data_IF_720596307045
#
_entry.id   IF_720596307045
#
_cell.length_a   1.000
_cell.length_b   1.000
_cell.length_c   1.000
_cell.angle_alpha   90.00
_cell.angle_beta   90.00
_cell.angle_gamma   90.00
#
_symmetry.space_group_name_H-M   'P 1'
#
loop_
_entity.id
_entity.type
_entity.pdbx_description
1 polymer ?
#
# COMPACT_ATOMS: atom_id res chain seq x y z
N UNK A 1 -34.95 76.82 25.98
CA UNK A 1 -34.26 75.94 25.28
C UNK A 1 -32.50 76.36 26.08
N UNK A 2 -32.35 76.26 27.13
CA UNK A 2 -30.92 75.78 27.70
C UNK A 2 -30.32 75.01 28.47
N UNK A 3 -31.02 73.97 28.48
CA UNK A 3 -30.85 72.77 29.11
C UNK A 3 -30.69 71.54 28.02
N UNK A 4 -31.44 71.88 26.41
CA UNK A 4 -30.62 70.53 25.82
C UNK A 4 -29.66 70.89 25.38
N UNK A 5 -28.69 72.32 25.66
CA UNK A 5 -27.37 72.62 24.74
C UNK A 5 -26.13 71.95 26.09
N UNK A 6 -26.78 71.82 27.23
CA UNK A 6 -25.53 71.22 28.01
C UNK A 6 -25.61 69.70 27.81
N UNK A 7 -26.55 68.72 27.10
CA UNK A 7 -26.54 67.28 27.02
C UNK A 7 -26.06 67.16 25.71
N UNK A 8 -25.84 68.01 24.57
CA UNK A 8 -24.83 67.85 23.18
C UNK A 8 -23.79 68.02 23.41
N UNK A 9 -23.20 69.24 24.57
CA UNK A 9 -22.17 69.08 24.76
C UNK A 9 -20.81 68.03 25.27
N UNK A 10 -22.19 67.47 26.38
CA UNK A 10 -21.21 66.48 27.45
C UNK A 10 -21.18 64.86 26.70
N UNK A 11 -21.72 64.66 25.30
CA UNK A 11 -21.74 63.65 24.93
C UNK A 11 -20.51 63.49 23.36
N UNK A 12 -19.88 64.45 23.68
CA UNK A 12 -18.56 64.77 22.97
C UNK A 12 -17.20 64.00 23.36
N UNK A 13 -17.54 63.53 24.99
CA UNK A 13 -16.33 63.34 25.45
C UNK A 13 -16.14 62.19 25.96
N UNK A 14 -17.00 61.20 25.36
CA UNK A 14 -16.68 59.61 25.67
C UNK A 14 -16.93 59.20 24.53
N UNK A 15 -15.69 58.96 23.62
CA UNK A 15 -15.20 58.17 22.39
C UNK A 15 -14.02 58.07 22.04
N UNK A 16 -13.36 57.74 23.40
CA UNK A 16 -12.07 57.47 23.66
C UNK A 16 -12.13 55.49 22.85
N UNK A 17 -12.82 55.35 21.51
CA UNK A 17 -12.39 54.18 20.76
C UNK A 17 -11.02 54.30 20.35
N UNK A 18 -10.45 53.10 20.83
CA UNK A 18 -8.85 53.21 20.81
C UNK A 18 -8.65 52.71 19.35
N UNK A 19 -8.73 53.81 18.62
CA UNK A 19 -8.23 53.95 16.71
C UNK A 19 -7.10 52.74 16.97
N UNK A 20 -7.44 51.52 16.43
CA UNK A 20 -6.37 49.83 16.18
C UNK A 20 -5.85 50.96 14.72
N UNK A 21 -4.67 51.30 14.68
CA UNK A 21 -4.20 51.47 13.55
C UNK A 21 -3.57 50.36 12.94
N UNK A 22 -4.19 49.76 12.11
CA UNK A 22 -3.74 48.65 11.34
C UNK A 22 -2.50 48.80 10.76
N UNK A 23 -1.15 48.24 11.28
CA UNK A 23 -0.44 48.94 10.58
C UNK A 23 0.21 47.51 9.35
N UNK A 24 -0.06 48.46 7.98
CA UNK A 24 0.17 46.93 6.59
C UNK A 24 1.88 47.52 6.75
N UNK A 25 2.18 46.57 7.07
CA UNK A 25 3.68 46.71 6.05
C UNK A 25 3.65 45.48 5.07
N UNK A 26 3.71 46.21 3.85
CA UNK A 26 3.72 45.65 2.53
C UNK A 26 4.70 44.51 2.44
N UNK A 27 5.91 44.75 2.98
CA UNK A 27 7.30 43.05 2.80
C UNK A 27 6.82 42.30 3.63
N UNK A 28 6.24 42.48 4.88
CA UNK A 28 5.74 41.46 5.68
C UNK A 28 4.78 40.61 5.32
N UNK A 29 3.36 41.62 4.56
CA UNK A 29 2.33 40.90 3.70
C UNK A 29 3.00 40.61 2.48
N UNK A 30 4.44 40.91 1.92
CA UNK A 30 4.70 40.02 0.37
C UNK A 30 5.10 38.83 1.03
N UNK A 31 6.22 38.63 1.80
CA UNK A 31 6.90 37.71 2.59
C UNK A 31 5.71 36.38 2.52
N UNK A 32 4.60 37.05 3.67
CA UNK A 32 3.51 36.26 4.33
C UNK A 32 2.93 35.37 2.85
N UNK A 33 2.55 36.45 2.15
CA UNK A 33 1.43 35.95 0.77
C UNK A 33 2.57 34.70 0.23
N UNK A 34 3.39 35.17 -0.36
CA UNK A 34 5.18 34.31 -1.05
C UNK A 34 5.05 32.74 -0.20
N UNK A 35 4.76 32.78 1.01
CA UNK A 35 4.90 31.48 1.97
C UNK A 35 3.47 30.36 1.66
N UNK A 36 2.49 31.36 1.79
CA UNK A 36 1.46 30.97 2.06
C UNK A 36 0.75 30.09 0.43
N UNK A 37 1.09 30.84 -0.68
CA UNK A 37 1.15 30.18 -1.65
C UNK A 37 2.13 28.90 -2.16
N UNK A 38 3.26 28.78 -1.30
CA UNK A 38 4.52 27.77 -1.69
C UNK A 38 3.83 26.68 -0.79
N UNK A 39 3.32 26.88 0.90
CA UNK A 39 2.58 25.94 0.86
C UNK A 39 1.08 25.50 0.50
N UNK A 40 0.65 26.42 0.44
CA UNK A 40 -0.99 26.17 -0.70
C UNK A 40 -0.49 25.04 -1.79
N UNK A 41 0.67 25.41 -2.75
CA UNK A 41 0.79 24.46 -3.98
C UNK A 41 1.60 23.14 -3.14
N UNK A 42 2.27 23.21 -2.32
CA UNK A 42 2.83 21.85 -1.54
C UNK A 42 1.79 21.55 -0.75
N UNK A 43 0.90 21.80 -0.69
CA UNK A 43 -0.56 21.30 0.22
C UNK A 43 -1.23 20.60 -0.75
N UNK A 44 -1.73 21.18 -2.23
CA UNK A 44 -2.10 20.87 -3.18
C UNK A 44 -1.60 19.75 -3.77
N UNK A 45 -0.25 19.85 -4.31
CA UNK A 45 0.43 18.56 -4.71
C UNK A 45 0.65 17.41 -3.57
N UNK A 46 0.07 17.31 -1.83
CA UNK A 46 0.50 16.23 -1.14
C UNK A 46 -1.01 15.68 -1.71
N UNK A 47 -2.00 16.71 -1.26
CA UNK A 47 -3.65 16.01 -1.36
C UNK A 47 -3.81 15.20 -2.95
N UNK A 48 -3.47 15.75 -3.78
CA UNK A 48 -2.93 14.33 -5.01
C UNK A 48 -2.83 13.19 -4.71
N UNK A 49 -1.49 13.47 -4.09
CA UNK A 49 -0.63 12.25 -4.19
C UNK A 49 -1.56 11.57 -2.97
N UNK A 50 -2.18 11.78 -2.08
CA UNK A 50 -2.89 11.57 -1.05
C UNK A 50 -4.31 10.70 -1.76
N UNK A 51 -4.32 11.30 -2.41
CA UNK A 51 -6.23 10.96 -3.38
C UNK A 51 -5.78 9.35 -4.23
N UNK A 52 -4.54 9.86 -4.87
CA UNK A 52 -3.74 8.76 -5.96
C UNK A 52 -3.43 7.47 -4.99
N UNK A 53 -3.14 7.72 -3.26
CA UNK A 53 -2.69 6.62 -2.62
C UNK A 53 -4.21 5.63 -2.17
N UNK A 54 -5.25 6.79 -2.10
CA UNK A 54 -6.86 6.01 -1.52
C UNK A 54 -7.23 5.71 -2.81
N UNK A 55 -7.35 5.98 -3.64
CA UNK A 55 -7.32 5.22 -4.90
C UNK A 55 -6.73 3.90 -5.45
N UNK A 56 -5.26 3.82 -5.30
CA UNK A 56 -4.66 2.73 -5.47
C UNK A 56 -5.46 1.78 -4.26
N UNK A 57 -5.15 2.03 -3.05
CA UNK A 57 -5.88 1.41 -2.08
C UNK A 57 -7.35 0.70 -1.80
N UNK A 58 -8.21 1.54 -2.51
CA UNK A 58 -9.69 1.38 -2.92
C UNK A 58 -9.61 -0.42 -3.84
N UNK A 59 -8.47 -0.41 -4.94
CA UNK A 59 -8.30 -0.93 -6.04
C UNK A 59 -7.78 -2.24 -5.22
N UNK A 60 -7.05 -2.37 -4.38
CA UNK A 60 -6.39 -3.28 -3.42
C UNK A 60 -7.59 -3.77 -2.87
N UNK A 61 -7.95 -3.16 -2.25
CA UNK A 61 -9.15 -3.63 -1.30
C UNK A 61 -10.27 -4.30 -2.14
N UNK A 62 -10.64 -3.88 -3.64
CA UNK A 62 -11.34 -4.52 -4.46
C UNK A 62 -10.42 -6.09 -4.99
N UNK A 63 -9.32 -6.37 -4.66
CA UNK A 63 -8.77 -7.50 -4.92
C UNK A 63 -8.87 -8.21 -3.83
N UNK A 64 -9.09 -7.39 -2.54
CA UNK A 64 -8.86 -8.68 -1.27
C UNK A 64 -10.46 -9.06 -1.31
N UNK A 65 -11.44 -7.88 -1.61
CA UNK A 65 -12.44 -8.81 -1.91
C UNK A 65 -12.75 -10.17 -2.85
N UNK A 66 -11.95 -10.35 -3.87
CA UNK A 66 -11.05 -11.66 -4.58
C UNK A 66 -10.81 -12.59 -3.61
N UNK A 67 -10.56 -12.87 -2.54
CA UNK A 67 -10.53 -13.30 -1.46
C UNK A 67 -11.95 -14.52 -1.70
N UNK A 68 -13.11 -13.92 -1.43
CA UNK A 68 -14.05 -14.92 -1.87
C UNK A 68 -13.35 -15.49 -3.13
N UNK A 69 -13.68 -15.09 -3.77
CA UNK A 69 -13.10 -16.03 -5.18
C UNK A 69 -12.11 -17.28 -4.87
N UNK A 70 -10.92 -16.32 -4.23
CA UNK A 70 -9.25 -17.17 -4.44
C UNK A 70 -10.19 -18.19 -3.14
N UNK A 71 -10.52 -18.24 -2.05
CA UNK A 71 -11.21 -19.41 -0.63
C UNK A 71 -12.05 -19.95 -0.96
N UNK A 72 -12.91 -19.66 -2.46
CA UNK A 72 -14.22 -20.49 -3.14
C UNK A 72 -13.22 -21.32 -3.96
N UNK A 73 -12.08 -21.05 -4.48
CA UNK A 73 -11.63 -21.48 -5.63
C UNK A 73 -10.41 -22.86 -5.06
N UNK A 74 -9.69 -22.34 -3.68
CA UNK A 74 -9.30 -23.35 -2.36
C UNK A 74 -9.76 -24.25 -2.52
N UNK A 75 -11.73 -23.92 -2.01
CA UNK A 75 -12.21 -25.23 -1.59
C UNK A 75 -12.36 -26.44 -3.24
N UNK A 76 -12.91 -25.63 -3.87
CA UNK A 76 -12.94 -26.20 -5.46
C UNK A 76 -11.64 -27.43 -5.67
N UNK A 77 -10.91 -26.87 -6.04
CA UNK A 77 -9.53 -27.40 -5.88
C UNK A 77 -8.85 -28.44 -4.53
N UNK A 78 -9.64 -28.16 -3.85
CA UNK A 78 -9.18 -29.33 -2.56
C UNK A 78 -9.94 -30.42 -3.11
N UNK A 79 -11.30 -30.42 -3.18
CA UNK A 79 -12.07 -31.46 -3.60
C UNK A 79 -11.91 -32.15 -5.01
N UNK A 80 -11.06 -31.50 -5.85
CA UNK A 80 -10.49 -32.11 -7.03
C UNK A 80 -9.04 -32.50 -7.08
N UNK A 81 -8.03 -32.11 -5.79
CA UNK A 81 -7.18 -32.57 -6.10
C UNK A 81 -6.93 -33.97 -5.28
N UNK A 82 -7.88 -34.29 -4.51
CA UNK A 82 -7.79 -35.44 -3.83
C UNK A 82 -7.79 -36.98 -5.00
N UNK A 83 -7.88 -36.80 -6.40
CA UNK A 83 -8.07 -37.23 -7.25
C UNK A 83 -6.96 -37.83 -8.20
N UNK A 84 -5.64 -36.90 -7.87
CA UNK A 84 -4.26 -36.92 -8.20
C UNK A 84 -3.73 -38.27 -7.10
N UNK A 85 -3.94 -38.91 -6.49
CA UNK A 85 -2.66 -40.24 -5.56
C UNK A 85 -1.70 -39.00 -4.90
N UNK A 86 -0.33 -39.71 -5.23
CA UNK A 86 0.74 -38.86 -4.70
C UNK A 86 1.10 -37.59 -5.05
N UNK A 87 0.65 -36.94 -5.94
CA UNK A 87 0.71 -35.59 -6.42
C UNK A 87 -0.56 -34.59 -4.90
N UNK A 88 -1.19 -35.23 -5.13
CA UNK A 88 -2.32 -34.19 -4.07
C UNK A 88 -1.27 -33.44 -3.00
N UNK A 89 -0.55 -34.11 -2.61
CA UNK A 89 0.23 -33.22 -1.39
C UNK A 89 0.72 -31.90 -2.13
N UNK A 90 1.36 -32.14 -3.22
CA UNK A 90 2.27 -31.27 -3.95
C UNK A 90 1.16 -29.95 -4.46
N UNK A 91 -0.08 -30.20 -4.82
CA UNK A 91 -1.17 -29.49 -5.82
C UNK A 91 -1.38 -28.69 -4.14
N UNK A 92 -1.85 -29.38 -3.19
CA UNK A 92 -2.66 -28.90 -2.30
C UNK A 92 -1.39 -27.77 -1.59
N UNK A 93 0.42 -27.99 -1.79
CA UNK A 93 1.25 -26.99 -1.06
C UNK A 93 0.56 -25.73 -1.99
N UNK A 94 1.05 -25.88 -3.07
CA UNK A 94 0.28 -24.64 -4.31
C UNK A 94 -0.73 -24.27 -4.09
N UNK A 95 -1.31 -24.83 -3.62
CA UNK A 95 -2.86 -23.87 -3.21
C UNK A 95 -2.75 -22.78 -1.99
N UNK A 96 -1.99 -23.25 -0.96
CA UNK A 96 -1.78 -22.95 0.36
C UNK A 96 -0.61 -21.55 -0.07
N UNK A 97 0.07 -21.79 -0.68
CA UNK A 97 1.10 -20.58 -1.35
C UNK A 97 0.08 -19.69 -1.68
N UNK A 98 -0.52 -19.66 -2.65
CA UNK A 98 -1.56 -18.85 -3.14
C UNK A 98 -2.33 -18.21 -2.17
N UNK A 99 -2.84 -18.80 -1.33
CA UNK A 99 -3.58 -18.50 -0.03
C UNK A 99 -2.82 -17.72 0.99
N UNK A 100 -1.81 -18.16 1.16
CA UNK A 100 -1.11 -17.19 1.73
C UNK A 100 -0.64 -15.52 1.43
N UNK A 101 0.17 -15.47 -0.15
CA UNK A 101 -0.05 -14.28 -0.22
C UNK A 101 -0.85 -13.48 0.08
N UNK A 102 -2.28 -13.77 -0.91
CA UNK A 102 -3.63 -12.76 -0.66
C UNK A 102 -4.11 -12.98 0.48
N UNK A 103 -4.26 -13.56 1.70
CA UNK A 103 -4.19 -13.52 3.21
C UNK A 103 -3.17 -11.95 3.58
N UNK A 104 -1.94 -12.47 3.30
CA UNK A 104 -0.69 -11.58 3.54
C UNK A 104 -1.26 -9.97 3.17
N UNK A 105 -1.82 -9.75 1.51
CA UNK A 105 -1.70 -8.44 1.15
C UNK A 105 -2.59 -7.43 1.86
N UNK A 106 -3.36 -7.25 2.28
CA UNK A 106 -4.41 -6.55 3.44
C UNK A 106 -3.07 -5.67 4.77
N UNK A 107 -2.99 -6.99 5.45
CA UNK A 107 -1.82 -6.74 6.15
C UNK A 107 -0.45 -5.98 6.01
N UNK A 108 0.18 -6.22 4.51
CA UNK A 108 1.04 -5.18 3.92
C UNK A 108 0.20 -3.77 3.50
N UNK A 109 -0.83 -3.69 3.37
CA UNK A 109 -1.51 -2.81 2.91
C UNK A 109 -1.72 -1.60 4.03
N UNK A 110 -2.06 -2.24 5.40
CA UNK A 110 -2.19 -1.31 6.12
C UNK A 110 -0.86 -0.75 6.51
N UNK A 111 0.58 -1.88 6.57
CA UNK A 111 1.64 -1.78 6.90
C UNK A 111 2.13 -0.12 6.68
N UNK A 112 2.23 -0.38 4.49
CA UNK A 112 2.80 0.16 3.89
C UNK A 112 2.40 1.63 4.12
N UNK A 113 1.03 1.67 4.50
CA UNK A 113 -0.11 3.25 4.73
C UNK A 113 0.58 3.87 5.86
N UNK A 114 1.02 3.02 6.87
CA UNK A 114 1.69 3.59 8.15
C UNK A 114 3.02 4.28 8.19
N UNK A 115 3.74 3.01 7.31
CA UNK A 115 5.32 3.61 7.55
C UNK A 115 5.39 4.98 6.61
N UNK A 116 6.89 5.64 7.50
CA UNK A 116 7.08 6.65 6.59
C UNK A 116 8.19 6.72 5.45
N UNK A 117 7.77 6.29 4.39
CA UNK A 117 8.80 6.68 3.14
C UNK A 117 7.67 7.18 2.04
N UNK A 118 8.55 8.09 1.03
CA UNK A 118 8.34 8.70 0.01
C UNK A 118 6.99 8.29 -0.96
N UNK A 119 7.54 6.75 -1.55
CA UNK A 119 7.22 6.17 -2.76
C UNK A 119 6.15 5.21 -2.31
N UNK A 120 5.00 5.69 -1.55
CA UNK A 120 4.03 4.80 -0.80
C UNK A 120 3.22 4.01 -2.10
N UNK A 121 2.75 5.40 -2.83
CA UNK A 121 1.73 4.98 -4.34
C UNK A 121 2.67 3.58 -5.33
N UNK A 122 3.71 3.59 -5.47
CA UNK A 122 4.69 2.94 -5.95
C UNK A 122 4.66 1.20 -5.45
N UNK A 123 4.74 1.20 -4.51
CA UNK A 123 4.96 0.26 -3.60
C UNK A 123 3.31 -0.37 -3.53
N UNK A 124 2.03 0.36 -3.49
CA UNK A 124 0.75 0.13 -3.33
C UNK A 124 0.83 -0.53 -5.12
N UNK A 125 1.20 -0.19 -5.73
CA UNK A 125 1.00 -0.14 -7.45
C UNK A 125 1.44 -1.86 -7.53
N UNK A 126 2.86 -1.41 -7.21
CA UNK A 126 3.30 -3.27 -7.25
C UNK A 126 2.53 -4.11 -6.40
N UNK A 127 1.78 -3.80 -5.44
CA UNK A 127 1.39 -5.00 -4.22
C UNK A 127 0.17 -5.29 -5.49
N UNK A 128 -1.00 -4.06 -6.45
CA UNK A 128 -1.82 -4.09 -7.05
C UNK A 128 -1.31 -5.38 -8.44
N UNK A 129 -0.45 -5.35 -8.94
CA UNK A 129 0.52 -5.46 -9.92
C UNK A 129 0.68 -7.12 -9.53
N UNK A 130 1.50 -7.52 -8.17
CA UNK A 130 1.36 -8.94 -7.32
C UNK A 130 0.27 -9.79 -7.58
N UNK A 131 -0.83 -9.13 -6.50
CA UNK A 131 -2.09 -9.38 -6.35
C UNK A 131 -2.73 -10.32 -7.93
N UNK A 132 -2.69 -9.60 -8.98
CA UNK A 132 -3.77 -9.78 -10.09
C UNK A 132 -2.40 -10.90 -11.02
N UNK A 133 -1.30 -10.59 -10.52
CA UNK A 133 -0.54 -11.89 -11.39
C UNK A 133 -0.72 -13.39 -10.53
N UNK A 134 -1.28 -13.35 -8.89
CA UNK A 134 -1.51 -14.62 -8.15
C UNK A 134 -3.00 -14.89 -8.68
N UNK A 135 -3.92 -14.02 -8.73
CA UNK A 135 -4.81 -14.47 -9.35
C UNK A 135 -4.99 -15.19 -10.44
N UNK A 136 -4.30 -14.80 -11.62
CA UNK A 136 -3.89 -15.79 -12.93
C UNK A 136 -3.42 -17.11 -12.59
N UNK A 137 -2.27 -17.06 -12.07
CA UNK A 137 -1.89 -18.19 -11.76
C UNK A 137 -2.74 -19.20 -10.86
N UNK A 138 -3.42 -18.37 -9.57
CA UNK A 138 -4.43 -19.52 -9.45
C UNK A 138 -5.28 -20.17 -10.62
N UNK A 139 -6.12 -19.37 -11.29
CA UNK A 139 -6.59 -19.30 -12.45
C UNK A 139 -6.09 -20.82 -13.20
N UNK A 140 -5.26 -20.18 -13.07
CA UNK A 140 -4.22 -21.45 -14.49
C UNK A 140 -3.94 -23.18 -14.00
N UNK A 141 -3.79 -22.53 -12.46
CA UNK A 141 -3.44 -23.93 -11.75
C UNK A 141 -4.91 -24.73 -11.20
N UNK A 142 -6.33 -24.20 -11.31
CA UNK A 142 -7.12 -24.78 -11.13
C UNK A 142 -7.62 -25.57 -12.82
N UNK A 143 -7.17 -24.54 -14.06
CA UNK A 143 -7.51 -25.41 -15.26
C UNK A 143 -6.45 -26.49 -15.19
N UNK A 144 -5.57 -26.55 -14.08
CA UNK A 144 -4.70 -28.05 -14.60
C UNK A 144 -5.69 -29.05 -13.82
N UNK A 145 -6.32 -28.33 -12.08
CA UNK A 145 -6.89 -29.39 -11.07
C UNK A 145 -7.83 -29.74 -11.64
N UNK A 146 -8.76 -28.96 -12.66
CA UNK A 146 -10.33 -29.18 -13.02
C UNK A 146 -10.75 -29.61 -14.14
N UNK A 147 -9.57 -29.79 -15.68
CA UNK A 147 -10.00 -30.04 -16.92
C UNK A 147 -10.31 -31.73 -17.08
N UNK A 148 -10.59 -32.49 -15.93
CA UNK A 148 -11.05 -33.79 -16.29
C UNK A 148 -12.67 -33.96 -16.02
N UNK A 149 -13.39 -33.18 -16.44
CA UNK A 149 -14.78 -33.44 -17.27
C UNK A 149 -14.96 -33.19 -18.95
N UNK A 150 -14.42 -33.73 -19.59
CA UNK A 150 -15.41 -33.45 -20.94
C UNK A 150 -16.56 -34.45 -20.66
N UNK A 151 -17.58 -34.06 -21.10
CA UNK A 151 -18.61 -35.17 -21.69
C UNK A 151 -18.61 -35.66 -22.33
N UNK A 152 -18.82 -36.99 -22.82
CA UNK A 152 -18.31 -38.06 -23.84
C UNK A 152 -19.51 -38.27 -24.50
N UNK A 153 -18.71 -37.45 -25.75
CA UNK A 153 -19.60 -36.95 -27.32
C UNK A 153 -20.84 -38.13 -27.82
N UNK A 154 -20.41 -39.67 -27.29
CA UNK A 154 -21.49 -40.73 -27.31
C UNK A 154 -22.52 -40.56 -25.92
N UNK A 155 -23.24 -39.69 -25.43
CA UNK A 155 -23.93 -39.45 -24.55
C UNK A 155 -25.29 -39.73 -25.67
N UNK A 156 -25.71 -40.78 -25.51
CA UNK A 156 -27.11 -41.24 -25.87
C UNK A 156 -27.03 -42.50 -26.45
N UNK A 157 -25.77 -43.35 -26.39
CA UNK A 157 -25.92 -44.82 -27.45
C UNK A 157 -26.14 -45.47 -25.96
N UNK A 158 -27.02 -46.70 -26.60
CA UNK A 158 -27.41 -47.54 -25.30
C UNK A 158 -26.36 -48.70 -25.10
N UNK A 159 -25.11 -48.71 -25.44
CA UNK A 159 -23.97 -49.52 -24.83
C UNK A 159 -22.55 -48.55 -24.30
N UNK A 160 -23.16 -47.23 -24.41
CA UNK A 160 -21.55 -46.43 -23.85
C UNK A 160 -21.65 -46.33 -22.35
N UNK A 161 -20.94 -47.29 -21.57
CA UNK A 161 -20.39 -46.84 -20.22
C UNK A 161 -20.87 -45.51 -19.52
N UNK A 162 -21.64 -45.18 -18.88
CA UNK A 162 -21.69 -43.90 -18.04
C UNK A 162 -20.66 -43.50 -16.91
N UNK A 163 -19.32 -44.07 -17.26
CA UNK A 163 -17.79 -43.42 -16.13
C UNK A 163 -18.11 -42.24 -16.64
N UNK A 164 -18.01 -41.69 -15.47
CA UNK A 164 -17.58 -39.54 -15.86
C UNK A 164 -16.08 -40.00 -16.81
N UNK A 165 -15.87 -39.50 -17.68
CA UNK A 165 -14.28 -39.02 -18.08
C UNK A 165 -13.50 -38.36 -16.91
N UNK A 166 -13.14 -38.56 -16.37
CA UNK A 166 -12.37 -38.45 -15.50
C UNK A 166 -11.01 -37.79 -15.97
N UNK A 167 -10.23 -37.42 -17.26
CA UNK A 167 -9.16 -37.69 -17.82
C UNK A 167 -8.92 -36.28 -18.38
N UNK A 168 -7.82 -35.62 -16.80
CA UNK A 168 -7.77 -34.27 -17.33
C UNK A 168 -6.43 -34.45 -18.34
N UNK A 169 -6.48 -33.74 -19.67
CA UNK A 169 -6.31 -34.20 -20.83
C UNK A 169 -4.60 -34.05 -21.13
N UNK A 170 -4.14 -32.94 -20.63
CA UNK A 170 -2.88 -33.21 -19.82
C UNK A 170 -2.24 -34.27 -19.02
N UNK A 171 -1.31 -34.55 -20.30
CA UNK A 171 -0.40 -36.14 -19.45
C UNK A 171 0.25 -35.77 -17.95
N UNK A 172 0.90 -36.89 -16.88
CA UNK A 172 0.76 -36.91 -16.21
C UNK A 172 2.65 -35.43 -16.06
N UNK A 173 3.21 -35.65 -17.11
CA UNK A 173 4.31 -35.14 -17.09
C UNK A 173 4.02 -33.82 -17.32
N UNK A 174 3.05 -33.25 -18.50
CA UNK A 174 2.94 -31.64 -18.64
C UNK A 174 1.66 -30.92 -17.67
N UNK A 175 1.25 -31.81 -16.91
CA UNK A 175 0.50 -31.31 -15.98
C UNK A 175 1.77 -30.74 -14.95
N UNK A 176 2.65 -31.79 -14.42
CA UNK A 176 3.49 -31.55 -13.13
C UNK A 176 4.54 -30.52 -13.99
N UNK A 177 4.64 -30.09 -15.16
CA UNK A 177 5.33 -29.38 -15.74
C UNK A 177 5.01 -28.06 -15.27
N UNK A 178 3.47 -27.78 -15.82
CA UNK A 178 2.64 -26.81 -15.71
C UNK A 178 2.67 -26.03 -14.34
N UNK A 179 2.55 -27.33 -13.51
CA UNK A 179 2.37 -26.95 -11.98
C UNK A 179 3.28 -26.59 -11.11
N UNK A 180 4.54 -27.04 -11.32
CA UNK A 180 5.97 -26.75 -11.46
C UNK A 180 6.42 -24.88 -11.61
N UNK A 181 6.32 -24.32 -12.52
CA UNK A 181 5.99 -23.18 -13.12
C UNK A 181 5.16 -22.74 -12.61
N UNK A 182 4.13 -22.80 -12.07
CA UNK A 182 3.05 -21.96 -11.33
C UNK A 182 3.83 -21.91 -10.26
N UNK A 183 4.13 -22.58 -9.56
CA UNK A 183 4.57 -22.96 -8.22
C UNK A 183 6.18 -21.59 -7.83
N UNK A 184 6.54 -22.09 -9.10
CA UNK A 184 7.59 -21.24 -8.56
C UNK A 184 7.33 -19.85 -8.97
N UNK A 185 6.51 -19.56 -9.83
CA UNK A 185 5.98 -17.47 -9.95
C UNK A 185 5.36 -17.19 -8.76
N UNK A 186 4.52 -18.37 -7.98
CA UNK A 186 3.98 -17.91 -6.51
C UNK A 186 4.95 -17.92 -5.67
N UNK A 187 6.09 -18.63 -5.52
CA UNK A 187 7.33 -18.68 -4.60
C UNK A 187 7.81 -17.25 -4.58
N UNK A 188 8.28 -16.82 -5.95
CA UNK A 188 8.79 -15.66 -6.31
C UNK A 188 7.82 -13.95 -5.62
N UNK A 189 6.24 -14.43 -5.87
CA UNK A 189 5.68 -13.54 -5.19
C UNK A 189 5.33 -13.56 -3.80
N UNK A 190 5.24 -14.55 -3.39
CA UNK A 190 5.39 -14.50 -2.01
C UNK A 190 6.88 -13.93 -1.47
N UNK A 191 7.51 -14.49 -1.77
CA UNK A 191 8.87 -13.75 -1.26
C UNK A 191 8.94 -12.21 -1.78
N UNK A 192 8.36 -11.47 -2.51
CA UNK A 192 8.37 -10.22 -2.67
C UNK A 192 7.36 -9.80 -2.06
N UNK A 193 6.12 -10.22 -1.70
CA UNK A 193 5.30 -10.06 -0.16
C UNK A 193 5.64 -9.89 1.04
N UNK A 194 6.90 -10.79 1.56
CA UNK A 194 7.31 -11.09 2.72
C UNK A 194 8.84 -9.91 2.70
N UNK A 195 9.35 -9.44 1.41
CA UNK A 195 10.53 -8.60 1.48
C UNK A 195 10.00 -7.48 1.83
N UNK A 196 8.56 -6.90 1.32
CA UNK A 196 8.18 -5.72 1.28
C UNK A 196 7.37 -5.26 2.83
N UNK A 197 7.05 -6.59 3.23
CA UNK A 197 6.06 -6.39 4.40
C UNK A 197 7.74 -6.33 5.35
N UNK A 198 8.79 -7.00 5.54
CA UNK A 198 9.87 -7.29 6.40
C UNK A 198 10.63 -4.96 6.09
N UNK A 199 10.55 -4.81 4.89
CA UNK A 199 11.01 -3.21 4.40
C UNK A 199 9.81 -2.40 5.27
N UNK A 200 8.55 -2.59 4.97
CA UNK A 200 7.63 -1.28 5.27
C UNK A 200 7.36 -1.89 7.10
N UNK A 201 7.98 -2.71 7.64
CA UNK A 201 7.68 -2.35 9.57
C UNK A 201 9.20 -2.18 10.09
N UNK A 202 10.51 -3.02 9.16
CA UNK A 202 11.89 -2.58 9.71
C UNK A 202 12.60 -1.19 8.96
N UNK A 203 12.53 -0.89 8.34
CA UNK A 203 13.36 0.19 7.03
C UNK A 203 13.02 0.85 7.82
N UNK A 204 13.83 1.80 8.30
CA UNK A 204 14.25 3.46 9.05
C UNK A 204 14.74 4.31 7.39
N UNK A 205 14.17 5.27 7.57
CA UNK A 205 14.43 6.33 6.84
C UNK A 205 15.97 6.67 6.79
N UNK A 206 16.58 6.52 7.87
CA UNK A 206 18.26 6.16 7.58
C UNK A 206 18.77 4.90 7.06
N UNK A 207 18.04 4.02 7.29
CA UNK A 207 18.76 2.58 6.72
C UNK A 207 18.40 2.49 4.92
N UNK A 208 17.20 2.94 4.49
CA UNK A 208 17.10 3.21 3.58
C UNK A 208 17.91 4.74 2.36
N UNK A 209 18.31 5.84 3.40
CA UNK A 209 19.05 6.32 2.70
C UNK A 209 20.29 5.58 2.42
N UNK A 210 20.79 5.23 3.96
CA UNK A 210 22.00 4.35 3.59
C UNK A 210 22.56 3.28 2.40
N UNK A 211 21.14 2.71 2.17
CA UNK A 211 21.02 1.24 0.86
C UNK A 211 21.03 2.42 -0.32
N UNK A 212 20.53 3.25 -0.56
CA UNK A 212 20.45 4.08 -2.04
C UNK A 212 21.83 5.32 -1.99
N UNK A 213 22.37 5.74 -1.16
CA UNK A 213 23.16 6.73 -0.74
C UNK A 213 24.59 6.62 0.24
N UNK A 214 25.09 6.13 0.15
CA UNK A 214 26.04 5.78 1.68
C UNK A 214 26.71 6.58 1.73
N UNK A 215 27.39 7.52 0.76
CA UNK A 215 28.14 8.91 0.91
C UNK A 215 27.32 10.10 1.76
N UNK A 216 26.26 10.43 1.14
CA UNK A 216 25.00 11.15 1.18
C UNK A 216 24.52 11.25 2.81
N UNK A 217 24.50 9.50 3.00
CA UNK A 217 24.15 9.20 4.43
C UNK A 217 25.18 9.73 5.63
N UNK A 218 26.25 9.26 5.03
CA UNK A 218 27.69 9.35 5.76
C UNK A 218 27.75 10.92 5.83
N UNK A 219 27.52 12.16 5.22
CA UNK A 219 27.71 13.45 5.37
C UNK A 219 26.60 14.10 6.08
N UNK A 220 25.21 13.37 5.77
CA UNK A 220 24.20 13.64 6.54
C UNK A 220 24.52 13.79 8.32
N UNK A 221 25.17 12.67 8.55
CA UNK A 221 25.30 11.89 10.06
C UNK A 221 26.50 12.90 10.21
N UNK A 222 27.42 12.62 9.74
CA UNK A 222 28.47 13.89 10.36
C UNK A 222 28.20 15.27 10.46
N UNK A 223 27.57 16.09 10.05
CA UNK A 223 26.88 17.10 10.05
C UNK A 223 26.05 17.34 11.55
N UNK A 224 24.76 16.23 11.68
CA UNK A 224 24.16 16.62 12.34
C UNK A 224 25.09 15.80 13.82
N UNK A 225 25.75 15.37 13.82
CA UNK A 225 27.17 15.12 14.85
C UNK A 225 28.06 16.60 15.19
N UNK A 226 28.19 17.53 14.20
CA UNK A 226 28.97 18.14 13.90
C UNK A 226 27.74 19.62 14.83
N UNK A 227 26.58 19.58 14.63
CA UNK A 227 25.57 20.46 15.04
C UNK A 227 25.02 20.11 16.25
N UNK A 228 25.42 18.81 16.78
CA UNK A 228 25.01 18.36 18.39
C UNK A 228 25.97 18.66 18.61
N UNK A 229 27.29 18.45 18.92
CA UNK A 229 28.49 19.11 19.25
C UNK A 229 28.49 20.51 19.87
N UNK A 230 28.28 21.59 18.53
CA UNK A 230 27.72 22.67 18.97
C UNK A 230 27.03 23.09 20.26
N UNK A 231 25.89 22.22 20.14
CA UNK A 231 24.51 22.86 20.38
C UNK A 231 25.22 22.04 22.27
N UNK A 232 25.79 21.61 22.21
CA UNK A 232 26.15 20.78 23.68
C UNK A 232 27.26 21.90 24.44
N UNK A 233 28.02 22.19 23.50
CA UNK A 233 28.96 23.47 23.76
C UNK A 233 28.60 24.90 24.19
N UNK A 234 27.23 25.06 23.73
CA UNK A 234 26.76 26.38 23.42
C UNK A 234 25.83 26.10 24.80
N UNK A 235 24.76 25.34 25.49
CA UNK A 235 24.56 24.64 26.22
C UNK A 235 25.13 24.74 27.91
N UNK A 236 26.54 23.92 27.02
CA UNK A 236 27.28 24.23 28.70
C UNK A 236 27.91 25.39 29.03
N UNK A 237 28.26 26.09 28.27
CA UNK A 237 28.38 27.46 28.33
C UNK A 237 27.74 28.43 29.29
N UNK A 238 26.05 27.89 28.88
CA UNK A 238 24.97 28.07 29.96
C UNK A 238 24.78 27.82 31.22
N UNK A 239 25.42 27.09 31.36
CA UNK A 239 25.75 26.28 33.30
C UNK A 239 27.12 27.49 34.08
N UNK A 240 27.60 27.75 33.33
CA UNK A 240 29.25 29.05 33.52
C UNK A 240 28.41 30.27 34.07
N UNK A 241 27.45 30.53 33.97
CA UNK A 241 26.55 32.14 34.95
C UNK A 241 25.79 31.87 35.69
#
# INVERSE_FOLDING_TARGET
MRNIMLIICVTFFFGTASAWKVVIDPYCLKAVTTNLASQKAIEDQHNKRLDSISAKQNKLEQYTVSMATITELYKVTMENISGFGTESKYYVEIGLCAFDIVKSVPELVKTVSKAKFTNKALCLNELGNLTAQTQQLVADFINIVNNGKVQNPLKGQATAETKSDGYNLLDRYDRLTVANKIYTDLLEIRYKVQAMMAMAQYATKDDLFFAIDPEGWANMKVMQNQVGMLILNWNGLRIIK
#
